data_IF_648933854594
#
_entry.id   IF_648933854594
#
_cell.length_a   1.000
_cell.length_b   1.000
_cell.length_c   1.000
_cell.angle_alpha   90.00
_cell.angle_beta   90.00
_cell.angle_gamma   90.00
#
_symmetry.space_group_name_H-M   'P 1'
#
loop_
_entity.id
_entity.type
_entity.pdbx_description
1 polymer ?
#
# COMPACT_ATOMS: atom_id res chain seq x y z
N UNK A 1 -56.23 -20.72 32.59
CA UNK A 1 -56.09 -19.54 32.82
C UNK A 1 -57.10 -19.08 34.06
N UNK A 2 -57.80 -20.06 35.12
CA UNK A 2 -58.19 -19.17 36.39
C UNK A 2 -57.14 -19.49 37.09
N UNK A 3 -55.74 -20.13 37.11
CA UNK A 3 -54.49 -19.99 38.39
C UNK A 3 -53.86 -18.62 38.50
N UNK A 4 -54.20 -18.22 36.99
CA UNK A 4 -53.10 -16.47 36.69
C UNK A 4 -53.62 -15.48 37.63
N UNK A 5 -54.88 -15.52 37.81
CA UNK A 5 -55.71 -14.47 38.93
C UNK A 5 -55.78 -14.60 39.98
N UNK A 6 -55.39 -15.47 40.65
CA UNK A 6 -55.37 -15.89 41.92
C UNK A 6 -53.84 -15.23 42.59
N UNK A 7 -52.76 -15.17 42.24
CA UNK A 7 -51.58 -15.33 42.23
C UNK A 7 -50.86 -14.03 42.70
N UNK A 8 -51.61 -12.78 42.17
CA UNK A 8 -51.24 -11.11 42.56
C UNK A 8 -51.86 -10.90 44.16
N UNK A 9 -52.75 -11.78 44.83
CA UNK A 9 -52.90 -10.97 45.95
C UNK A 9 -52.45 -11.92 47.61
N UNK A 10 -51.52 -12.57 47.21
CA UNK A 10 -50.74 -13.28 48.84
C UNK A 10 -49.46 -13.53 48.91
N UNK A 11 -48.85 -12.76 47.93
CA UNK A 11 -47.84 -12.84 47.65
C UNK A 11 -46.53 -14.27 48.36
N UNK A 12 -46.83 -14.83 48.45
CA UNK A 12 -46.49 -16.40 47.91
C UNK A 12 -46.30 -16.92 46.82
N UNK A 13 -45.34 -16.72 46.23
CA UNK A 13 -44.91 -17.26 44.89
C UNK A 13 -44.36 -18.75 45.27
N UNK A 14 -45.34 -19.72 45.28
CA UNK A 14 -44.62 -21.37 45.17
C UNK A 14 -44.32 -21.61 43.66
N UNK A 15 -43.03 -21.04 43.18
CA UNK A 15 -42.52 -21.52 42.01
C UNK A 15 -41.95 -23.13 42.36
N UNK A 16 -42.50 -23.62 41.74
CA UNK A 16 -42.35 -25.00 42.00
C UNK A 16 -40.95 -25.47 41.08
N UNK A 17 -39.75 -26.27 41.91
CA UNK A 17 -38.36 -25.90 41.24
C UNK A 17 -38.57 -27.54 40.09
N UNK A 18 -38.60 -27.04 38.79
CA UNK A 18 -38.34 -27.76 37.49
C UNK A 18 -37.02 -28.82 37.47
N UNK A 19 -35.99 -28.35 38.21
CA UNK A 19 -34.79 -29.28 38.13
C UNK A 19 -33.67 -28.00 38.51
N UNK A 20 -32.32 -28.83 38.67
CA UNK A 20 -31.37 -28.07 38.90
C UNK A 20 -29.78 -28.78 37.91
N UNK A 21 -29.47 -28.02 37.60
CA UNK A 21 -27.59 -28.14 37.40
C UNK A 21 -27.14 -27.74 37.66
N UNK A 22 -25.44 -28.20 38.16
CA UNK A 22 -24.56 -27.57 38.83
C UNK A 22 -23.39 -27.44 37.29
N UNK A 23 -22.81 -26.56 37.37
CA UNK A 23 -21.63 -25.96 36.53
C UNK A 23 -20.48 -26.01 37.13
N UNK A 24 -19.56 -26.46 37.08
CA UNK A 24 -18.15 -26.22 37.70
C UNK A 24 -17.43 -25.57 37.08
N UNK A 25 -17.10 -24.34 37.39
CA UNK A 25 -16.20 -23.47 36.95
C UNK A 25 -15.10 -24.21 35.81
N UNK A 26 -14.21 -24.88 36.24
CA UNK A 26 -13.14 -25.79 35.83
C UNK A 26 -13.47 -26.62 34.51
N UNK A 27 -15.14 -26.69 34.21
CA UNK A 27 -15.19 -27.36 33.25
C UNK A 27 -15.50 -26.11 32.23
N UNK A 28 -15.43 -24.58 32.25
CA UNK A 28 -15.59 -23.79 31.43
C UNK A 28 -14.52 -23.50 30.22
N UNK A 29 -13.99 -23.46 29.18
CA UNK A 29 -12.87 -22.97 28.86
C UNK A 29 -12.94 -22.21 28.40
N UNK A 30 -12.12 -21.16 28.29
CA UNK A 30 -11.51 -20.10 28.09
C UNK A 30 -11.88 -19.14 27.12
N UNK A 31 -12.83 -19.82 25.90
CA UNK A 31 -13.14 -19.63 24.92
C UNK A 31 -15.03 -20.09 24.92
N UNK A 32 -14.89 -20.06 25.85
CA UNK A 32 -17.07 -20.50 27.05
C UNK A 32 -17.05 -21.45 25.94
N UNK A 33 -18.16 -22.28 26.07
CA UNK A 33 -19.15 -23.43 25.87
C UNK A 33 -20.63 -23.50 25.78
N UNK A 34 -21.25 -23.99 24.68
CA UNK A 34 -22.69 -24.50 24.57
C UNK A 34 -22.86 -26.13 24.55
N UNK A 35 -23.53 -26.02 25.66
CA UNK A 35 -23.64 -27.69 25.81
C UNK A 35 -25.07 -28.01 26.53
N UNK A 36 -25.48 -29.18 26.69
CA UNK A 36 -26.79 -29.57 27.13
C UNK A 36 -26.48 -29.80 28.31
N UNK A 37 -27.43 -29.96 29.13
CA UNK A 37 -26.85 -30.05 30.59
C UNK A 37 -28.42 -30.67 31.28
N UNK A 38 -28.53 -31.94 31.44
CA UNK A 38 -29.48 -32.50 31.82
C UNK A 38 -29.79 -31.83 33.33
N UNK A 39 -31.19 -31.61 33.77
CA UNK A 39 -31.67 -31.22 35.18
C UNK A 39 -32.29 -32.38 36.06
N UNK A 40 -31.88 -32.50 37.23
CA UNK A 40 -31.34 -33.07 38.52
C UNK A 40 -32.77 -32.17 39.56
N UNK A 41 -33.61 -33.31 40.43
CA UNK A 41 -34.57 -32.52 41.11
C UNK A 41 -34.69 -34.02 42.39
N UNK A 42 -33.68 -33.48 43.22
CA UNK A 42 -33.05 -34.03 44.42
C UNK A 42 -32.59 -35.42 44.41
N UNK A 43 -33.22 -36.53 45.63
CA UNK A 43 -32.32 -38.25 45.72
C UNK A 43 -32.82 -38.57 44.26
N UNK A 44 -33.64 -38.76 43.46
CA UNK A 44 -34.27 -39.37 42.83
C UNK A 44 -33.51 -39.16 40.84
N UNK A 45 -33.45 -40.60 40.67
CA UNK A 45 -32.78 -40.56 39.47
C UNK A 45 -33.28 -40.62 38.11
N UNK A 46 -34.83 -39.66 37.94
CA UNK A 46 -34.99 -39.82 36.69
C UNK A 46 -34.92 -38.08 36.25
N UNK A 47 -34.15 -38.25 35.20
CA UNK A 47 -34.01 -37.40 33.80
C UNK A 47 -35.62 -36.46 33.89
N UNK A 48 -35.55 -35.18 34.05
CA UNK A 48 -36.56 -33.82 33.94
C UNK A 48 -36.52 -33.13 32.48
N UNK A 49 -35.35 -33.47 31.53
CA UNK A 49 -35.09 -33.16 30.24
C UNK A 49 -33.75 -32.33 30.66
N UNK A 50 -33.20 -31.05 29.58
CA UNK A 50 -31.80 -30.93 29.29
C UNK A 50 -32.45 -29.60 28.68
N UNK A 51 -31.42 -28.66 29.59
CA UNK A 51 -31.10 -27.01 28.82
C UNK A 51 -30.07 -27.23 27.92
N UNK A 52 -30.20 -26.30 27.14
CA UNK A 52 -29.04 -25.52 26.88
C UNK A 52 -28.62 -24.22 26.99
N UNK A 53 -27.24 -24.22 27.33
CA UNK A 53 -26.56 -23.37 27.97
C UNK A 53 -25.16 -22.65 27.34
N UNK A 54 -25.65 -21.61 26.87
CA UNK A 54 -23.86 -21.00 26.36
C UNK A 54 -23.54 -20.28 27.59
N UNK A 55 -22.03 -20.23 27.87
CA UNK A 55 -21.30 -19.89 29.11
C UNK A 55 -20.24 -19.33 28.50
N UNK A 56 -19.79 -18.20 28.96
CA UNK A 56 -18.43 -17.72 28.71
C UNK A 56 -17.79 -16.98 30.04
N UNK A 57 -16.96 -17.27 30.30
CA UNK A 57 -16.34 -16.58 31.75
C UNK A 57 -15.10 -15.64 30.99
N UNK A 58 -15.56 -14.14 31.58
CA UNK A 58 -14.57 -12.86 31.21
C UNK A 58 -14.00 -12.54 33.06
N UNK A 59 -13.21 -11.77 32.91
CA UNK A 59 -12.75 -11.15 33.57
C UNK A 59 -13.58 -9.24 33.47
N UNK A 60 -14.30 -9.10 34.38
CA UNK A 60 -15.21 -7.77 34.32
C UNK A 60 -13.78 -6.66 34.15
N UNK A 61 -13.19 -5.93 33.21
CA UNK A 61 -12.17 -5.35 33.31
C UNK A 61 -12.60 -4.38 32.35
N UNK A 62 -12.23 -2.93 32.93
CA UNK A 62 -12.51 -1.67 32.37
C UNK A 62 -11.76 -2.21 30.71
N UNK A 63 -12.56 -1.41 29.55
CA UNK A 63 -12.09 -2.23 28.38
C UNK A 63 -10.60 -1.10 28.11
N UNK A 64 -10.73 0.09 28.14
CA UNK A 64 -9.65 0.91 27.60
C UNK A 64 -8.27 -0.14 28.45
N UNK A 65 -8.40 -0.37 30.19
CA UNK A 65 -7.08 -1.12 30.19
C UNK A 65 -6.74 -2.23 29.54
N UNK A 66 -7.73 -3.56 29.44
CA UNK A 66 -8.12 -4.46 28.63
C UNK A 66 -7.22 -4.35 26.94
N UNK A 67 -7.45 -3.23 26.75
CA UNK A 67 -6.67 -3.08 25.50
C UNK A 67 -5.68 -2.55 25.07
N UNK A 68 -4.97 -1.58 26.06
CA UNK A 68 -3.83 -1.17 26.69
C UNK A 68 -3.11 -2.40 26.75
N UNK A 69 -2.96 -3.20 27.53
CA UNK A 69 -2.65 -4.11 28.15
C UNK A 69 -2.48 -5.51 27.13
N UNK A 70 -3.91 -5.58 26.02
CA UNK A 70 -3.30 -6.29 24.70
C UNK A 70 -2.82 -5.79 23.98
N UNK A 71 -2.25 -4.35 23.54
CA UNK A 71 -1.32 -3.75 22.76
C UNK A 71 -0.04 -4.01 23.58
N UNK A 72 0.26 -3.79 25.22
CA UNK A 72 1.60 -3.99 25.29
C UNK A 72 2.16 -5.56 25.45
N UNK A 73 1.20 -6.51 24.89
CA UNK A 73 1.16 -7.94 25.43
C UNK A 73 1.63 -8.52 23.76
N UNK A 74 1.09 -7.71 22.58
CA UNK A 74 1.02 -7.73 21.21
C UNK A 74 2.17 -7.52 21.04
N UNK A 75 3.03 -6.42 21.36
CA UNK A 75 4.21 -5.70 21.18
C UNK A 75 5.56 -6.36 21.77
N UNK A 76 5.11 -7.00 23.08
CA UNK A 76 6.34 -8.13 23.38
C UNK A 76 6.08 -9.04 22.89
N UNK A 77 5.14 -10.04 22.14
CA UNK A 77 4.98 -11.24 21.23
C UNK A 77 5.53 -10.76 20.10
N UNK A 78 5.28 -9.67 19.39
CA UNK A 78 5.68 -9.49 17.91
C UNK A 78 7.42 -8.99 17.57
N UNK A 79 7.89 -8.34 18.99
CA UNK A 79 8.73 -8.19 19.10
C UNK A 79 9.96 -9.90 19.52
N UNK A 80 9.45 -10.67 20.30
CA UNK A 80 10.44 -11.85 20.64
C UNK A 80 10.23 -12.68 19.12
N UNK A 81 9.16 -12.66 18.07
CA UNK A 81 8.92 -13.33 17.42
C UNK A 81 9.75 -13.20 16.21
N UNK A 82 9.55 -11.85 15.66
CA UNK A 82 10.89 -11.17 15.00
C UNK A 82 12.50 -11.25 15.26
N UNK A 83 12.64 -11.36 16.65
CA UNK A 83 14.00 -11.67 17.37
C UNK A 83 14.10 -13.22 16.81
N UNK A 84 13.09 -13.81 17.31
CA UNK A 84 13.35 -14.95 17.07
C UNK A 84 13.58 -15.90 15.65
N UNK A 85 12.68 -15.43 14.94
CA UNK A 85 12.35 -16.18 13.45
C UNK A 85 13.75 -15.34 12.61
N UNK A 86 13.96 -13.99 12.76
CA UNK A 86 14.58 -13.16 12.09
C UNK A 86 14.59 -13.29 10.46
N UNK A 87 12.94 -13.08 10.35
CA UNK A 87 12.76 -13.01 8.82
C UNK A 87 13.01 -11.74 7.72
N UNK A 88 13.03 -12.06 6.66
CA UNK A 88 13.56 -11.26 5.98
C UNK A 88 12.11 -9.71 6.20
N UNK A 89 12.54 -8.55 5.48
CA UNK A 89 12.05 -7.45 5.39
C UNK A 89 10.67 -7.87 4.55
N UNK A 90 9.62 -7.17 5.34
CA UNK A 90 8.05 -7.44 4.44
C UNK A 90 7.77 -8.86 4.34
N UNK A 91 8.59 -9.72 5.06
CA UNK A 91 7.99 -11.22 4.90
C UNK A 91 6.97 -11.53 6.61
N UNK A 92 6.89 -10.94 7.33
CA UNK A 92 6.22 -11.24 8.58
C UNK A 92 5.05 -10.95 7.80
N UNK A 93 3.71 -12.51 8.30
CA UNK A 93 2.52 -11.62 8.02
C UNK A 93 1.53 -12.18 8.88
N UNK A 94 1.69 -12.29 10.13
CA UNK A 94 0.87 -12.17 11.35
C UNK A 94 0.89 -13.39 11.67
N UNK A 95 1.35 -14.52 11.66
CA UNK A 95 1.62 -15.92 11.93
C UNK A 95 2.68 -15.90 13.50
N UNK A 96 1.94 -15.64 14.69
CA UNK A 96 2.92 -16.71 16.22
C UNK A 96 2.72 -17.65 16.01
N UNK A 97 3.99 -17.76 16.70
CA UNK A 97 4.05 -19.30 17.37
C UNK A 97 2.96 -20.05 17.98
N UNK A 98 2.72 -20.76 17.86
CA UNK A 98 1.34 -21.76 18.54
C UNK A 98 1.31 -21.23 20.04
N UNK A 99 2.58 -21.17 20.86
CA UNK A 99 2.27 -20.76 21.92
C UNK A 99 2.00 -19.11 22.20
N UNK A 100 2.68 -18.79 21.49
CA UNK A 100 1.88 -16.85 21.09
C UNK A 100 1.01 -16.77 21.15
N UNK A 101 0.21 -17.24 19.92
CA UNK A 101 -1.08 -17.24 19.39
C UNK A 101 -1.70 -18.14 20.45
N UNK A 102 -1.61 -19.35 20.79
CA UNK A 102 -2.77 -19.21 22.24
C UNK A 102 -2.84 -18.17 24.03
N UNK A 103 -1.65 -17.63 23.71
CA UNK A 103 -1.03 -16.76 24.98
C UNK A 103 -2.60 -15.19 24.67
N UNK A 104 -1.83 -14.97 22.95
CA UNK A 104 -2.59 -13.97 22.28
C UNK A 104 -4.49 -13.98 22.61
N UNK A 105 -4.98 -15.18 22.08
CA UNK A 105 -6.21 -15.40 22.15
C UNK A 105 -6.71 -15.81 23.38
N UNK A 106 -6.17 -16.45 24.38
CA UNK A 106 -6.38 -16.26 25.98
C UNK A 106 -7.05 -15.36 26.31
N UNK A 107 -5.58 -14.36 26.25
CA UNK A 107 -5.85 -12.83 26.50
C UNK A 107 -7.33 -12.23 26.16
N UNK A 108 -7.35 -11.96 24.64
CA UNK A 108 -8.56 -11.42 23.77
C UNK A 108 -9.67 -12.17 24.89
N UNK A 109 -10.14 -13.32 25.04
CA UNK A 109 -11.47 -13.84 25.47
C UNK A 109 -11.26 -13.54 26.75
N UNK A 110 -10.61 -13.52 27.54
CA UNK A 110 -10.85 -13.64 29.06
C UNK A 110 -10.99 -12.01 29.35
N UNK A 111 -10.17 -10.91 28.47
CA UNK A 111 -10.38 -9.73 28.30
C UNK A 111 -11.57 -9.36 27.89
N UNK A 112 -12.87 -9.80 27.35
CA UNK A 112 -13.70 -9.30 26.78
C UNK A 112 -13.86 -8.64 25.20
N UNK A 113 -12.31 -8.60 24.82
CA UNK A 113 -12.15 -7.92 23.75
C UNK A 113 -13.11 -8.53 22.03
N UNK A 114 -13.20 -7.39 21.56
CA UNK A 114 -14.13 -7.76 20.24
C UNK A 114 -13.32 -7.46 19.14
N UNK A 115 -13.40 -8.53 18.21
CA UNK A 115 -12.95 -8.73 16.85
C UNK A 115 -12.08 -7.76 16.44
N UNK A 116 -13.11 -6.25 16.64
CA UNK A 116 -12.64 -5.33 15.53
C UNK A 116 -11.17 -4.80 17.11
N UNK A 117 -11.68 -4.63 18.15
CA UNK A 117 -10.69 -4.09 19.28
C UNK A 117 -9.57 -4.62 19.29
N UNK A 118 -9.49 -6.23 18.93
CA UNK A 118 -8.41 -7.00 18.84
C UNK A 118 -7.50 -6.45 17.23
N UNK A 119 -8.36 -6.84 16.49
CA UNK A 119 -7.89 -5.90 14.90
C UNK A 119 -7.07 -4.40 14.87
N UNK A 120 -8.25 -3.37 15.36
CA UNK A 120 -7.36 -1.97 15.45
C UNK A 120 -5.89 -1.98 16.63
N UNK A 121 -5.91 -2.87 17.85
CA UNK A 121 -4.90 -3.07 18.48
C UNK A 121 -3.31 -3.55 17.52
N UNK A 122 -3.63 -4.74 16.56
CA UNK A 122 -2.85 -5.08 15.95
C UNK A 122 -2.24 -4.38 14.67
N UNK A 123 -3.28 -3.28 14.29
CA UNK A 123 -3.07 -2.10 13.52
C UNK A 123 -2.23 -0.72 14.20
N UNK A 124 -2.34 -0.55 15.41
CA UNK A 124 -1.54 0.52 16.25
C UNK A 124 -0.09 -0.05 16.28
N UNK A 125 -0.06 -1.29 17.27
CA UNK A 125 1.33 -1.72 17.31
C UNK A 125 2.33 -2.49 16.09
N UNK A 126 1.23 -3.02 15.29
CA UNK A 126 2.00 -3.56 13.81
C UNK A 126 2.33 -2.00 13.15
N UNK A 127 1.51 -1.63 12.94
CA UNK A 127 2.17 0.09 12.56
C UNK A 127 3.33 0.87 13.29
N UNK A 128 3.19 0.46 14.53
CA UNK A 128 4.40 1.71 15.27
C UNK A 128 5.76 0.43 14.86
N UNK A 129 5.82 -0.84 14.66
CA UNK A 129 6.87 -1.72 14.74
C UNK A 129 7.13 -1.46 13.46
N UNK A 130 6.48 -1.50 12.01
CA UNK A 130 6.85 -1.26 10.79
C UNK A 130 8.09 -0.64 10.33
N UNK A 131 7.74 0.63 11.82
CA UNK A 131 8.76 1.95 11.13
C UNK A 131 10.24 1.40 11.06
N UNK A 132 10.57 0.75 12.38
CA UNK A 132 11.53 -0.04 13.14
C UNK A 132 12.14 -1.13 11.63
N UNK A 133 10.88 -2.43 12.13
CA UNK A 133 10.78 -3.72 11.14
C UNK A 133 10.29 -3.95 10.39
N UNK A 134 10.03 -3.24 8.92
CA UNK A 134 9.18 -3.59 7.74
C UNK A 134 8.63 -5.09 7.81
N UNK A 135 7.31 -5.11 8.04
CA UNK A 135 6.28 -6.00 7.75
C UNK A 135 5.17 -6.32 6.62
N UNK A 136 4.98 -7.33 6.08
CA UNK A 136 4.19 -7.63 5.10
C UNK A 136 3.01 -6.85 5.08
N UNK A 137 3.10 -6.59 3.84
CA UNK A 137 1.74 -5.70 3.27
C UNK A 137 0.32 -6.19 3.13
N UNK A 138 0.58 -7.29 3.24
CA UNK A 138 -0.68 -8.56 3.14
C UNK A 138 -1.13 -8.63 4.31
N UNK A 139 -0.63 -8.38 5.23
CA UNK A 139 -0.94 -8.07 6.83
C UNK A 139 -1.88 -7.14 7.33
N UNK A 140 -0.94 -5.75 6.80
CA UNK A 140 -2.06 -4.61 7.02
C UNK A 140 -3.63 -4.64 6.17
N UNK A 141 -3.19 -5.36 4.87
CA UNK A 141 -4.91 -5.26 4.03
C UNK A 141 -5.54 -6.21 4.77
N UNK A 142 -5.25 -7.35 5.21
CA UNK A 142 -6.44 -8.14 6.67
C UNK A 142 -6.48 -7.68 7.51
N UNK A 143 -5.96 -6.76 8.18
CA UNK A 143 -6.47 -5.85 9.58
C UNK A 143 -7.47 -4.78 8.98
N UNK A 144 -7.12 -3.75 7.96
CA UNK A 144 -8.03 -2.73 7.69
C UNK A 144 -9.48 -3.60 6.99
N UNK A 145 -8.83 -4.73 6.34
CA UNK A 145 -10.52 -5.50 6.25
C UNK A 145 -11.86 -5.58 7.41
N UNK A 146 -11.07 -5.75 8.41
CA UNK A 146 -11.59 -6.15 9.71
C UNK A 146 -12.09 -4.65 10.27
N UNK A 147 -11.05 -3.84 10.29
CA UNK A 147 -11.01 -2.34 10.83
C UNK A 147 -11.92 -1.20 9.85
N UNK A 148 -11.86 -1.53 8.89
CA UNK A 148 -12.58 -0.03 7.96
C UNK A 148 -14.17 -0.34 7.95
N UNK A 149 -14.51 -1.30 8.28
CA UNK A 149 -16.41 -1.80 7.66
C UNK A 149 -16.52 -1.35 8.80
N UNK A 150 -16.48 -1.73 10.12
CA UNK A 150 -16.78 -0.85 11.37
C UNK A 150 -16.30 0.79 11.54
N UNK A 151 -15.61 1.50 11.11
CA UNK A 151 -15.19 2.71 11.14
C UNK A 151 -16.16 3.25 10.43
N UNK A 152 -16.46 3.13 9.10
CA UNK A 152 -17.36 3.59 7.93
C UNK A 152 -18.54 3.52 8.83
N UNK A 153 -19.42 2.72 9.47
CA UNK A 153 -20.43 2.90 9.61
C UNK A 153 -20.96 4.27 10.86
N UNK A 154 -19.92 4.99 11.25
CA UNK A 154 -19.69 5.98 12.55
C UNK A 154 -20.01 5.88 13.73
N UNK A 155 -19.68 4.78 14.50
CA UNK A 155 -20.33 4.02 15.47
C UNK A 155 -19.57 4.31 16.67
N UNK A 156 -18.08 4.71 16.43
CA UNK A 156 -16.52 4.65 16.84
C UNK A 156 -16.92 5.71 17.55
N UNK A 157 -15.62 5.15 18.87
CA UNK A 157 -15.16 6.42 19.60
C UNK A 157 -14.24 7.09 19.10
N UNK A 158 -14.30 9.05 18.71
CA UNK A 158 -12.96 9.36 18.72
C UNK A 158 -12.07 8.97 18.61
N UNK A 159 -11.44 8.03 20.02
CA UNK A 159 -10.25 7.83 20.09
C UNK A 159 -9.29 6.41 19.31
N UNK A 160 -10.83 5.86 18.84
CA UNK A 160 -10.13 4.73 17.86
C UNK A 160 -9.80 5.06 16.52
N UNK A 161 -10.98 5.83 15.96
CA UNK A 161 -10.42 6.78 14.80
C UNK A 161 -8.92 7.61 14.77
N UNK A 162 -8.83 8.36 15.90
CA UNK A 162 -7.45 8.67 16.01
C UNK A 162 -6.62 7.74 15.92
N UNK A 163 -6.85 6.30 16.49
CA UNK A 163 -5.54 5.37 17.16
C UNK A 163 -5.43 4.69 15.19
N UNK A 164 -6.74 4.66 14.95
CA UNK A 164 -6.65 4.34 13.17
C UNK A 164 -5.83 5.55 12.29
N UNK A 165 -6.14 6.22 11.94
CA UNK A 165 -5.24 7.36 11.21
C UNK A 165 -3.77 7.89 11.71
N UNK A 166 -3.37 7.06 13.14
CA UNK A 166 -1.56 7.66 13.41
C UNK A 166 -1.04 6.35 13.12
N UNK A 167 -2.04 4.87 13.19
CA UNK A 167 -1.32 3.92 12.25
C UNK A 167 -1.09 4.26 10.76
N UNK A 168 -1.65 4.92 9.89
CA UNK A 168 -2.25 5.22 8.43
C UNK A 168 -0.99 6.28 8.14
N UNK A 169 -0.99 7.04 9.64
CA UNK A 169 0.17 8.01 8.88
C UNK A 169 1.99 7.39 8.84
N UNK A 170 1.43 6.08 10.29
CA UNK A 170 3.11 5.40 9.84
C UNK A 170 3.47 4.09 8.90
N UNK A 171 2.33 3.97 8.15
CA UNK A 171 2.63 2.82 7.15
C UNK A 171 2.69 3.55 5.68
N UNK A 172 1.79 4.68 5.54
CA UNK A 172 1.94 5.45 4.28
C UNK A 172 3.72 5.92 3.92
N UNK A 173 4.47 6.17 4.52
CA UNK A 173 5.77 6.35 4.31
C UNK A 173 6.49 5.30 3.30
N UNK A 174 6.18 3.58 4.21
CA UNK A 174 6.89 2.89 3.39
C UNK A 174 5.84 2.23 2.04
N UNK A 175 4.58 2.91 2.28
CA UNK A 175 3.83 2.84 1.18
C UNK A 175 3.94 3.18 -0.19
N UNK A 176 4.74 4.45 -0.22
CA UNK A 176 4.83 5.56 -1.12
C UNK A 176 6.48 4.96 -1.35
N UNK A 177 7.13 4.48 -1.11
CA UNK A 177 8.34 4.44 -1.09
C UNK A 177 8.34 3.43 -1.90
N UNK A 178 8.10 2.45 -2.07
CA UNK A 178 7.35 1.31 -2.64
C UNK A 178 6.91 1.90 -4.04
N UNK A 179 6.49 2.25 -4.31
CA UNK A 179 5.78 3.18 -5.31
C UNK A 179 7.14 4.02 -6.07
N UNK A 180 8.17 4.88 -5.86
CA UNK A 180 9.05 5.77 -5.81
C UNK A 180 9.97 4.93 -6.16
N UNK A 181 10.34 3.57 -5.54
CA UNK A 181 11.63 2.23 -6.01
C UNK A 181 11.24 1.48 -6.98
N UNK A 182 9.96 1.64 -7.67
CA UNK A 182 9.41 0.23 -8.33
C UNK A 182 10.99 0.21 -9.18
N UNK A 183 10.87 1.17 -10.06
CA UNK A 183 11.36 1.44 -11.44
C UNK A 183 12.93 0.61 -10.79
N UNK A 184 13.70 0.95 -9.88
CA UNK A 184 15.19 0.04 -9.68
C UNK A 184 14.76 -1.08 -9.86
N UNK A 185 14.12 -1.67 -9.63
CA UNK A 185 14.01 -3.21 -9.28
C UNK A 185 13.56 -3.82 -10.53
N UNK A 186 14.05 -4.89 -10.63
CA UNK A 186 13.63 -6.35 -11.85
C UNK A 186 12.63 -6.67 -11.94
N UNK A 187 11.54 -6.25 -12.87
CA UNK A 187 10.11 -6.66 -12.93
C UNK A 187 9.50 -8.05 -13.57
N UNK A 188 11.03 -9.11 -13.20
CA UNK A 188 10.80 -10.39 -13.63
C UNK A 188 10.39 -11.01 -11.97
N UNK A 189 10.50 -10.39 -10.88
CA UNK A 189 10.27 -10.60 -10.00
C UNK A 189 8.57 -10.72 -9.42
N UNK A 190 7.86 -11.51 -9.46
CA UNK A 190 6.70 -11.81 -9.16
C UNK A 190 6.08 -11.15 -8.06
N UNK A 191 7.27 -11.47 -6.90
CA UNK A 191 7.00 -10.60 -5.65
C UNK A 191 6.69 -9.15 -5.63
N UNK A 192 7.43 -8.10 -6.47
CA UNK A 192 7.14 -6.68 -6.96
C UNK A 192 5.86 -6.58 -7.18
N UNK A 193 5.22 -7.12 -7.91
CA UNK A 193 4.08 -7.09 -8.16
C UNK A 193 2.89 -7.44 -7.54
N UNK A 194 3.34 -8.42 -6.82
CA UNK A 194 2.75 -8.77 -5.89
C UNK A 194 2.42 -7.45 -4.57
N UNK A 195 3.86 -7.37 -3.94
CA UNK A 195 3.79 -6.08 -3.14
C UNK A 195 3.62 -4.52 -3.60
N UNK A 196 3.21 -4.65 -5.03
CA UNK A 196 2.45 -3.58 -5.54
C UNK A 196 1.42 -3.94 -5.41
N UNK A 197 0.87 -4.43 -5.85
CA UNK A 197 -0.33 -4.56 -5.70
C UNK A 197 -1.01 -4.71 -3.60
N UNK A 198 -0.78 -5.16 -3.02
CA UNK A 198 -0.78 -4.82 -2.00
C UNK A 198 -0.46 -3.40 -1.31
N UNK A 199 0.10 -2.52 -2.03
CA UNK A 199 -0.22 -1.14 -1.33
C UNK A 199 -0.52 -0.71 -2.23
N UNK A 200 -1.14 -0.98 -3.37
CA UNK A 200 -2.44 0.22 -3.82
C UNK A 200 -3.51 -0.55 -3.84
N UNK A 201 -3.84 -1.64 -2.97
CA UNK A 201 -4.97 -2.26 -2.55
C UNK A 201 -4.89 -1.24 -0.88
N UNK A 202 -3.93 -1.01 -0.23
CA UNK A 202 -4.46 -0.08 1.04
C UNK A 202 -4.53 1.03 0.69
N UNK A 203 -3.78 1.50 -0.17
CA UNK A 203 -3.75 3.37 -0.76
C UNK A 203 -5.36 3.38 -1.14
N UNK A 204 -5.69 2.38 -1.67
CA UNK A 204 -7.10 2.69 -2.29
C UNK A 204 -8.66 2.21 -0.84
N UNK A 205 -8.04 1.64 -0.38
CA UNK A 205 -8.81 1.29 1.17
C UNK A 205 -8.58 2.44 2.21
N UNK A 206 -7.71 2.89 2.04
CA UNK A 206 -8.00 4.67 3.08
C UNK A 206 -8.41 5.72 2.48
N UNK A 207 -7.80 5.48 0.89
CA UNK A 207 -8.37 6.69 0.30
C UNK A 207 -10.50 6.88 0.27
N UNK A 208 -10.94 5.78 0.19
CA UNK A 208 -12.50 5.54 0.29
C UNK A 208 -12.89 6.02 2.01
N UNK A 209 -11.80 6.65 2.54
CA UNK A 209 -12.22 7.20 3.95
C UNK A 209 -12.15 8.70 4.32
N UNK A 210 -12.94 9.85 5.29
CA UNK A 210 -12.94 10.98 5.14
C UNK A 210 -11.83 11.31 6.28
N UNK A 211 -10.86 11.93 6.03
CA UNK A 211 -9.12 12.05 6.25
C UNK A 211 -10.11 13.06 7.94
N UNK A 212 -9.92 13.07 8.76
CA UNK A 212 -10.57 14.57 9.78
C UNK A 212 -9.51 15.51 9.77
N UNK A 213 -10.82 16.41 9.67
CA UNK A 213 -9.74 17.67 9.42
C UNK A 213 -8.82 18.70 10.65
N UNK A 214 -8.58 17.60 11.66
CA UNK A 214 -7.49 17.68 12.58
C UNK A 214 -6.39 16.76 12.16
N UNK A 215 -6.38 16.29 11.48
CA UNK A 215 -5.08 14.94 10.83
C UNK A 215 -4.17 15.26 10.20
N UNK A 216 -3.09 15.78 10.38
CA UNK A 216 -1.81 15.94 9.37
C UNK A 216 -1.28 14.55 8.57
N UNK A 217 -1.52 14.44 7.63
CA UNK A 217 -0.85 13.17 7.28
C UNK A 217 0.66 13.30 6.48
N UNK A 218 0.47 14.71 6.00
CA UNK A 218 1.53 14.60 4.51
C UNK A 218 2.22 15.93 5.67
N UNK A 219 3.03 15.29 6.54
CA UNK A 219 3.56 16.21 6.89
C UNK A 219 5.00 16.48 6.07
N UNK A 220 5.97 17.86 5.99
CA UNK A 220 6.47 18.09 5.38
C UNK A 220 8.22 17.36 5.35
N UNK A 221 8.57 17.31 6.99
CA UNK A 221 9.68 15.88 7.27
C UNK A 221 9.83 15.18 6.82
N UNK A 222 9.19 13.95 6.56
CA UNK A 222 9.11 12.60 5.45
C UNK A 222 8.44 12.78 4.39
N UNK A 223 7.63 13.61 3.83
CA UNK A 223 7.30 13.96 2.56
C UNK A 223 7.84 15.39 1.71
N UNK A 224 9.54 15.65 2.34
CA UNK A 224 9.79 16.30 1.58
C UNK A 224 10.12 16.52 0.35
N UNK A 225 9.72 15.39 -0.62
CA UNK A 225 10.19 14.79 -1.74
C UNK A 225 8.80 15.52 -2.50
N UNK A 226 7.91 16.17 -1.84
CA UNK A 226 6.89 16.32 -2.56
C UNK A 226 7.09 18.27 -2.82
N UNK A 227 7.11 18.45 -4.40
CA UNK A 227 7.31 19.93 -4.57
C UNK A 227 6.35 20.60 -4.43
N UNK A 228 4.96 20.10 -4.27
CA UNK A 228 3.37 20.91 -4.24
C UNK A 228 2.92 21.97 -2.94
N UNK A 229 2.78 23.29 -3.44
CA UNK A 229 1.70 23.95 -2.33
C UNK A 229 1.01 24.28 -2.45
N UNK A 230 -0.12 24.38 -1.38
CA UNK A 230 0.07 23.84 -0.12
C UNK A 230 0.33 22.50 0.22
N UNK A 231 0.78 21.89 0.83
CA UNK A 231 1.16 20.53 1.20
C UNK A 231 -0.49 19.94 2.00
N UNK A 232 -0.92 21.18 3.13
CA UNK A 232 -2.27 20.53 3.62
C UNK A 232 -3.02 20.24 2.90
N UNK A 233 -3.53 20.82 1.55
CA UNK A 233 -4.48 20.24 0.82
C UNK A 233 -4.39 18.63 0.13
N UNK A 234 -3.15 18.70 -0.20
CA UNK A 234 -2.67 17.02 -0.70
C UNK A 234 -3.95 15.72 -0.25
N UNK A 235 -4.18 15.43 -1.55
CA UNK A 235 -5.05 13.83 -1.64
C UNK A 235 -4.30 13.12 -1.82
N UNK A 236 -4.81 11.54 -1.21
CA UNK A 236 -3.88 10.34 -0.99
C UNK A 236 -3.29 10.21 -3.15
N UNK A 237 -4.28 10.75 -3.79
CA UNK A 237 -4.35 10.63 -5.05
C UNK A 237 -3.18 11.46 -5.45
N UNK A 238 -2.81 12.70 -5.05
CA UNK A 238 -1.65 13.53 -5.78
C UNK A 238 -0.41 13.31 -5.43
N UNK A 239 -0.54 12.82 -3.84
CA UNK A 239 0.48 11.64 -2.94
C UNK A 239 1.13 10.62 -3.73
N UNK A 240 0.30 9.98 -4.75
CA UNK A 240 0.19 8.71 -5.70
C UNK A 240 1.37 9.37 -6.73
N UNK A 241 0.30 10.10 -7.34
CA UNK A 241 0.98 11.02 -8.47
C UNK A 241 2.38 11.80 -8.24
N UNK A 242 2.91 12.25 -6.96
CA UNK A 242 3.83 12.83 -6.84
C UNK A 242 4.89 11.82 -6.83
N UNK A 243 4.80 10.71 -5.84
CA UNK A 243 5.34 9.58 -5.99
C UNK A 243 6.08 8.93 -7.23
N UNK A 244 4.75 9.01 -8.11
CA UNK A 244 5.16 8.44 -9.32
C UNK A 244 6.50 9.48 -10.44
N UNK A 245 5.95 10.58 -9.92
CA UNK A 245 7.03 11.91 -10.85
C UNK A 245 8.26 11.94 -10.01
N UNK A 246 8.29 11.26 -9.16
CA UNK A 246 9.46 11.73 -7.70
C UNK A 246 10.48 10.23 -8.31
N UNK A 247 10.05 8.93 -8.76
CA UNK A 247 10.53 7.87 -8.93
C UNK A 247 11.33 7.96 -10.18
N UNK A 248 10.32 8.68 -10.98
CA UNK A 248 10.72 8.78 -12.57
C UNK A 248 11.66 10.15 -12.46
N UNK A 249 11.49 10.51 -12.13
CA UNK A 249 13.08 11.74 -11.85
C UNK A 249 14.15 11.62 -11.52
N UNK A 250 14.03 10.42 -10.28
CA UNK A 250 15.31 9.69 -9.70
C UNK A 250 15.54 9.12 -10.82
N UNK A 251 14.88 8.12 -11.75
CA UNK A 251 15.14 7.26 -12.36
C UNK A 251 16.07 7.79 -13.42
N UNK A 252 15.55 9.17 -14.57
CA UNK A 252 15.98 10.19 -15.07
C UNK A 252 17.18 10.51 -14.80
N UNK A 253 17.46 11.43 -13.60
CA UNK A 253 18.55 11.74 -13.37
C UNK A 253 20.12 10.10 -13.18
N UNK A 254 19.55 8.77 -13.11
CA UNK A 254 20.13 7.71 -12.76
C UNK A 254 20.65 7.44 -13.83
N UNK A 255 19.83 7.24 -15.18
CA UNK A 255 20.13 7.01 -16.25
C UNK A 255 21.00 8.16 -17.52
N UNK A 256 20.69 9.87 -16.82
CA UNK A 256 21.46 10.89 -17.02
C UNK A 256 23.01 10.55 -16.61
N UNK A 257 23.49 10.44 -15.50
CA UNK A 257 24.52 10.35 -14.68
C UNK A 257 25.29 9.08 -15.59
N UNK A 258 24.74 7.49 -15.13
CA UNK A 258 25.36 6.59 -16.25
C UNK A 258 25.81 6.84 -17.36
N UNK A 259 25.33 7.93 -17.98
CA UNK A 259 25.70 7.62 -19.60
C UNK A 259 26.31 9.20 -19.84
N UNK A 260 26.36 10.04 -18.69
CA UNK A 260 27.58 11.48 -18.88
C UNK A 260 28.93 11.12 -19.53
N UNK A 261 29.24 11.48 -20.28
CA UNK A 261 30.93 10.89 -21.00
C UNK A 261 31.82 11.81 -20.35
N UNK A 262 32.88 11.12 -19.58
CA UNK A 262 33.92 11.60 -18.95
C UNK A 262 34.48 12.72 -19.12
N UNK A 263 34.87 13.50 -20.69
CA UNK A 263 35.42 13.83 -21.58
C UNK A 263 35.01 15.25 -21.44
N UNK A 264 35.65 16.29 -21.53
CA UNK A 264 34.96 17.50 -21.69
C UNK A 264 35.74 18.46 -22.94
N UNK A 265 35.80 17.62 -24.19
CA UNK A 265 35.32 17.94 -25.34
C UNK A 265 34.56 16.62 -25.90
N UNK A 266 33.29 16.62 -26.40
CA UNK A 266 32.16 16.35 -26.65
C UNK A 266 32.40 16.27 -28.17
N UNK A 267 32.51 15.14 -29.16
CA UNK A 267 32.50 15.72 -30.76
C UNK A 267 30.87 16.11 -31.02
N UNK A 268 30.27 16.53 -31.78
CA UNK A 268 28.46 17.01 -32.12
C UNK A 268 28.44 15.52 -32.48
N UNK A 269 28.74 14.53 -32.96
CA UNK A 269 28.03 13.39 -33.33
C UNK A 269 27.60 12.24 -31.95
N UNK A 270 28.38 12.61 -30.85
CA UNK A 270 28.84 11.49 -29.61
C UNK A 270 27.73 12.25 -28.78
N UNK A 271 27.48 13.94 -28.70
CA UNK A 271 26.10 14.48 -28.46
C UNK A 271 24.64 14.12 -29.06
N UNK A 272 24.36 13.63 -30.38
CA UNK A 272 23.62 13.00 -30.97
C UNK A 272 23.57 12.08 -30.78
N UNK A 273 24.69 10.65 -30.58
CA UNK A 273 24.56 9.70 -30.27
C UNK A 273 23.81 8.99 -28.58
N UNK A 274 24.49 10.34 -27.41
CA UNK A 274 24.24 9.88 -26.29
C UNK A 274 22.58 10.39 -26.39
N UNK A 275 22.21 11.02 -26.80
CA UNK A 275 20.77 11.91 -26.73
C UNK A 275 19.71 10.73 -27.64
N UNK A 276 20.34 9.87 -28.37
CA UNK A 276 19.46 8.64 -29.33
C UNK A 276 19.48 7.75 -28.08
N UNK A 277 20.61 7.09 -28.14
CA UNK A 277 20.72 6.13 -26.60
C UNK A 277 19.62 6.35 -25.23
N UNK A 278 19.33 7.85 -25.12
CA UNK A 278 18.87 8.64 -23.88
C UNK A 278 17.08 7.79 -24.20
N UNK A 279 17.01 8.36 -25.46
CA UNK A 279 15.36 8.49 -25.76
C UNK A 279 15.13 6.61 -25.29
N UNK A 280 16.40 6.18 -26.26
CA UNK A 280 15.90 4.46 -27.09
C UNK A 280 16.00 4.19 -25.20
N UNK A 281 16.47 4.18 -24.00
CA UNK A 281 16.14 4.27 -22.49
C UNK A 281 14.83 4.49 -22.00
N UNK A 282 14.61 5.45 -22.47
CA UNK A 282 13.33 6.50 -21.60
C UNK A 282 12.60 5.59 -23.03
N UNK A 283 12.53 5.40 -23.54
CA UNK A 283 11.42 4.45 -24.32
C UNK A 283 10.88 3.06 -24.05
N UNK A 284 12.06 2.12 -24.01
CA UNK A 284 12.22 1.07 -23.35
C UNK A 284 11.74 0.74 -22.16
N UNK A 285 11.95 1.70 -21.01
CA UNK A 285 10.96 2.20 -19.54
C UNK A 285 9.68 2.38 -19.74
N UNK A 286 9.26 3.39 -20.65
CA UNK A 286 7.70 3.79 -20.90
C UNK A 286 7.00 2.02 -21.48
N UNK A 287 7.68 1.66 -22.08
CA UNK A 287 7.27 0.27 -22.85
C UNK A 287 7.03 -1.15 -21.38
N UNK A 288 8.01 -0.75 -20.49
CA UNK A 288 8.21 -1.78 -19.16
C UNK A 288 6.90 -1.37 -18.26
N UNK A 289 6.40 0.34 -18.47
CA UNK A 289 5.54 0.64 -17.45
C UNK A 289 4.21 -0.15 -17.95
N UNK A 290 4.04 0.49 -19.26
CA UNK A 290 3.01 -0.16 -19.79
C UNK A 290 2.69 -1.39 -19.85
N UNK A 291 3.59 -2.63 -20.03
CA UNK A 291 3.04 -3.83 -20.05
C UNK A 291 3.07 -4.40 -18.42
N UNK A 292 3.91 -3.86 -17.61
CA UNK A 292 3.78 -4.48 -16.40
C UNK A 292 3.19 -3.58 -15.13
N UNK A 293 2.64 -2.34 -15.00
CA UNK A 293 2.34 -1.92 -13.91
C UNK A 293 0.78 -1.11 -14.11
N UNK A 294 0.84 -0.59 -15.99
CA UNK A 294 -0.43 0.44 -15.62
C UNK A 294 -1.92 -0.09 -15.47
N UNK A 295 -2.16 -1.31 -15.99
CA UNK A 295 -2.80 -2.48 -15.70
C UNK A 295 -3.62 -2.36 -14.25
N UNK A 296 -2.30 -2.35 -12.97
CA UNK A 296 -2.35 -2.16 -11.95
C UNK A 296 -2.58 -1.00 -11.19
N UNK A 297 -2.34 0.00 -11.53
CA UNK A 297 -2.36 1.23 -10.99
C UNK A 297 -3.77 1.80 -11.77
N UNK A 298 -4.44 1.57 -13.01
CA UNK A 298 -5.55 1.84 -13.17
C UNK A 298 -6.78 0.59 -12.72
N UNK A 299 -6.27 -0.11 -12.35
CA UNK A 299 -7.62 -0.89 -11.72
C UNK A 299 -7.90 -0.80 -10.44
N UNK A 300 -6.68 -0.44 -9.51
CA UNK A 300 -7.10 -0.27 -8.03
C UNK A 300 -6.84 1.51 -7.63
N UNK A 301 -6.34 2.25 -8.13
CA UNK A 301 -5.99 3.70 -7.90
C UNK A 301 -6.71 4.45 -9.01
N UNK A 302 -7.01 3.68 -10.27
CA UNK A 302 -7.87 5.34 -11.21
C UNK A 302 -6.77 5.85 -11.79
N UNK A 303 -5.15 5.68 -11.81
CA UNK A 303 -4.00 6.55 -12.28
C UNK A 303 -3.47 5.77 -13.65
N UNK A 304 -3.31 6.18 -14.73
CA UNK A 304 -2.55 6.15 -16.20
C UNK A 304 -1.38 6.33 -15.82
N UNK A 305 -0.41 4.80 -14.99
CA UNK A 305 1.08 5.58 -14.91
C UNK A 305 2.16 5.71 -15.37
N UNK A 306 2.24 5.07 -16.92
CA UNK A 306 2.55 5.38 -18.17
C UNK A 306 2.69 6.80 -18.62
N UNK A 307 1.29 7.02 -18.77
CA UNK A 307 1.01 8.38 -19.05
C UNK A 307 1.07 9.23 -18.10
N UNK A 308 1.35 9.44 -16.84
CA UNK A 308 2.29 10.02 -15.90
C UNK A 308 3.67 10.42 -16.23
N UNK A 309 4.01 9.42 -16.34
CA UNK A 309 5.72 9.06 -16.93
C UNK A 309 6.25 9.46 -18.01
N UNK A 310 5.06 9.62 -18.99
CA UNK A 310 5.07 10.05 -20.46
C UNK A 310 5.47 11.94 -20.49
N UNK A 311 4.53 12.27 -19.76
CA UNK A 311 4.29 13.86 -19.20
C UNK A 311 5.32 14.49 -18.91
N UNK A 312 6.14 13.86 -17.77
CA UNK A 312 7.54 13.86 -17.21
C UNK A 312 8.14 13.93 -18.38
N UNK A 313 8.71 12.63 -18.94
CA UNK A 313 9.67 12.50 -19.91
C UNK A 313 9.75 13.44 -21.08
N UNK A 314 8.49 13.80 -21.81
CA UNK A 314 8.18 14.60 -23.03
C UNK A 314 9.05 16.14 -22.65
N UNK A 315 8.25 16.53 -21.31
CA UNK A 315 8.95 17.84 -21.07
C UNK A 315 10.74 17.76 -21.16
N UNK A 316 10.82 16.99 -20.06
CA UNK A 316 12.71 16.48 -20.20
C UNK A 316 13.23 16.72 -21.02
N UNK A 317 12.67 15.92 -22.09
CA UNK A 317 13.34 15.31 -23.55
C UNK A 317 13.00 16.59 -24.74
N UNK A 318 12.24 17.56 -24.36
CA UNK A 318 12.06 18.76 -25.17
C UNK A 318 13.48 19.67 -24.70
N UNK A 319 13.34 19.68 -23.40
CA UNK A 319 14.57 20.47 -22.88
C UNK A 319 16.07 20.32 -23.81
N UNK A 320 16.61 18.79 -22.90
CA UNK A 320 17.59 18.04 -23.57
C UNK A 320 17.63 18.18 -25.06
N UNK A 321 16.59 17.67 -25.92
CA UNK A 321 17.24 17.43 -27.09
C UNK A 321 17.43 18.47 -28.01
N UNK A 322 16.42 19.75 -27.49
CA UNK A 322 16.59 21.17 -28.31
C UNK A 322 17.53 22.21 -28.18
N UNK A 323 18.20 21.70 -26.60
CA UNK A 323 19.81 22.35 -26.41
C UNK A 323 20.21 21.45 -27.21
N UNK A 324 20.76 20.26 -27.36
CA UNK A 324 21.98 19.63 -27.94
C UNK A 324 21.83 19.89 -29.72
N UNK A 325 20.31 19.49 -30.14
CA UNK A 325 19.84 20.16 -31.06
C UNK A 325 20.58 21.51 -32.09
N UNK A 326 20.15 22.40 -31.36
CA UNK A 326 20.71 24.06 -31.38
C UNK A 326 21.78 24.04 -31.63
N UNK A 327 22.59 23.78 -30.71
CA UNK A 327 24.33 23.78 -30.92
C UNK A 327 24.95 22.87 -31.99
N UNK A 328 24.21 21.33 -32.15
CA UNK A 328 24.96 20.92 -33.22
C UNK A 328 24.62 21.45 -34.46
N UNK A 329 23.59 22.22 -34.74
CA UNK A 329 23.23 22.64 -35.68
C UNK A 329 23.47 24.22 -35.75
N UNK A 330 24.49 24.95 -35.03
CA UNK A 330 24.60 25.82 -35.41
C UNK A 330 26.17 25.79 -35.87
N UNK A 331 26.81 24.39 -35.35
CA UNK A 331 28.13 23.87 -36.26
C UNK A 331 28.24 23.44 -37.53
N UNK A 332 27.25 23.28 -38.04
CA UNK A 332 26.54 22.69 -39.41
C UNK A 332 26.65 23.40 -40.73
N UNK A 333 28.39 23.34 -41.16
CA UNK A 333 28.52 23.96 -42.33
C UNK A 333 27.42 23.53 -43.57
N UNK A 334 27.46 24.42 -44.67
CA UNK A 334 26.96 24.42 -45.87
C UNK A 334 27.90 23.57 -46.56
N UNK A 335 27.54 22.13 -47.21
CA UNK A 335 27.97 21.50 -48.23
C UNK A 335 28.20 21.92 -49.31
N UNK A 336 29.19 22.74 -50.01
CA UNK A 336 29.14 23.06 -51.05
C UNK A 336 29.55 22.20 -52.07
N UNK A 337 28.78 21.58 -52.90
CA UNK A 337 29.21 20.82 -53.90
C UNK A 337 29.89 21.75 -55.00
N UNK A 338 30.91 21.44 -55.43
CA UNK A 338 31.64 22.38 -56.43
C UNK A 338 31.25 21.79 -57.33
N UNK A 339 30.92 22.46 -58.12
CA UNK A 339 30.33 22.30 -59.90
C UNK A 339 31.39 22.06 -60.62
N UNK A 340 31.95 20.59 -61.24
CA UNK A 340 33.23 20.38 -61.96
C UNK A 340 34.59 20.36 -61.34
N UNK A 341 35.10 19.96 -59.77
CA UNK A 341 36.14 19.53 -60.13
C UNK A 341 36.14 18.46 -58.81
N UNK A 342 36.48 17.37 -58.94
CA UNK A 342 36.43 16.13 -58.20
C UNK A 342 36.99 15.69 -57.41
N UNK A 343 37.97 16.95 -56.68
CA UNK A 343 39.25 16.27 -56.30
C UNK A 343 38.70 16.61 -54.66
N UNK A 344 38.11 17.23 -53.82
CA UNK A 344 37.73 17.40 -52.59
C UNK A 344 36.51 16.77 -52.38
N UNK A 345 36.44 15.26 -51.69
CA UNK A 345 35.66 14.75 -51.25
C UNK A 345 34.57 15.55 -50.00
N UNK A 346 33.32 15.60 -49.94
CA UNK A 346 32.51 16.35 -49.08
C UNK A 346 33.37 15.61 -47.74
N UNK A 347 33.59 16.66 -46.60
CA UNK A 347 33.84 16.10 -45.44
C UNK A 347 33.01 15.17 -44.78
N UNK A 348 33.59 13.87 -44.61
CA UNK A 348 32.86 12.90 -44.30
C UNK A 348 32.07 12.96 -42.86
N UNK A 349 32.45 14.02 -42.05
CA UNK A 349 32.10 13.83 -40.92
C UNK A 349 31.02 15.00 -40.98
N UNK A 350 30.63 15.06 -42.08
CA UNK A 350 29.85 16.43 -41.93
C UNK A 350 28.08 15.29 -42.95
N UNK A 351 28.62 14.19 -43.47
CA UNK A 351 27.77 13.24 -43.89
C UNK A 351 27.51 12.10 -42.86
N UNK A 352 28.27 11.96 -41.63
CA UNK A 352 27.69 11.19 -40.70
C UNK A 352 26.92 11.60 -39.79
N UNK A 353 27.23 13.08 -39.61
CA UNK A 353 26.51 13.46 -38.61
C UNK A 353 25.14 13.61 -39.36
N UNK A 354 24.83 13.79 -40.89
CA UNK A 354 23.56 13.64 -41.22
C UNK A 354 23.12 12.50 -41.07
N UNK A 355 23.41 11.69 -41.19
CA UNK A 355 23.06 10.23 -40.33
C UNK A 355 22.48 10.15 -39.14
N UNK A 356 23.37 10.53 -38.44
CA UNK A 356 22.97 10.79 -37.01
C UNK A 356 21.97 11.09 -36.43
N UNK A 357 21.46 12.42 -37.38
CA UNK A 357 20.41 13.18 -36.88
C UNK A 357 18.82 12.85 -37.69
N UNK A 358 19.05 12.22 -38.81
CA UNK A 358 18.21 11.47 -39.23
C UNK A 358 18.02 10.31 -38.54
N UNK A 359 18.36 9.24 -37.60
CA UNK A 359 18.56 8.53 -37.00
C UNK A 359 17.72 9.50 -35.38
N UNK A 360 18.19 10.30 -34.97
CA UNK A 360 17.63 10.77 -34.02
C UNK A 360 16.04 11.46 -34.51
N UNK A 361 16.14 11.86 -35.63
CA UNK A 361 14.87 12.26 -35.68
C UNK A 361 13.69 10.85 -35.77
N UNK A 362 14.41 9.95 -36.77
CA UNK A 362 13.35 8.63 -36.31
C UNK A 362 12.95 8.23 -35.16
N UNK A 363 14.25 8.14 -33.87
CA UNK A 363 13.95 7.98 -32.92
C UNK A 363 12.78 8.69 -32.13
N UNK A 364 12.89 9.92 -32.07
CA UNK A 364 11.42 11.15 -31.84
C UNK A 364 10.83 10.40 -31.89
N UNK A 365 10.10 10.84 -33.71
CA UNK A 365 9.03 10.13 -34.04
C UNK A 365 8.49 8.89 -33.38
N UNK A 366 9.22 7.74 -33.64
CA UNK A 366 8.21 6.74 -32.70
C UNK A 366 8.39 6.89 -31.19
N UNK A 367 9.45 7.61 -30.96
CA UNK A 367 8.71 8.15 -29.61
C UNK A 367 7.20 8.92 -29.22
N UNK A 368 7.67 9.70 -30.23
CA UNK A 368 6.10 10.62 -30.87
C UNK A 368 4.74 9.97 -30.52
N UNK A 369 4.87 8.70 -31.51
CA UNK A 369 3.97 7.80 -31.79
C UNK A 369 3.53 6.93 -30.47
N UNK A 370 4.45 6.61 -29.58
CA UNK A 370 4.04 5.87 -28.71
C UNK A 370 3.68 6.77 -27.60
N UNK A 371 3.61 8.51 -27.35
CA UNK A 371 2.91 8.91 -26.60
C UNK A 371 1.54 9.05 -27.04
N UNK A 372 1.13 9.46 -28.66
CA UNK A 372 -0.32 9.35 -28.62
C UNK A 372 -0.87 8.00 -28.66
N UNK A 373 -0.44 7.17 -28.84
CA UNK A 373 -1.13 5.76 -28.37
C UNK A 373 -1.05 5.56 -26.56
N UNK A 374 -0.36 6.24 -26.03
CA UNK A 374 -0.78 6.81 -24.92
C UNK A 374 -2.00 7.39 -24.25
N UNK A 375 -1.93 8.72 -25.07
CA UNK A 375 -3.34 9.55 -24.65
C UNK A 375 -4.62 8.84 -25.43
N UNK A 376 -4.16 8.57 -26.75
CA UNK A 376 -5.39 7.39 -27.21
C UNK A 376 -6.19 6.72 -26.42
N UNK A 377 -5.53 5.52 -25.78
CA UNK A 377 -5.36 4.50 -24.60
C UNK A 377 -6.06 4.94 -23.40
N UNK A 378 -5.89 6.15 -22.86
CA UNK A 378 -6.32 6.70 -21.75
C UNK A 378 -8.21 7.19 -22.43
N UNK A 379 -8.11 7.72 -23.49
CA UNK A 379 -9.42 8.45 -23.67
C UNK A 379 -10.24 7.01 -24.28
N UNK A 380 -10.33 6.52 -24.18
CA UNK A 380 -11.03 4.64 -24.40
C UNK A 380 -11.52 4.21 -23.39
N UNK A 381 -10.82 3.75 -22.27
CA UNK A 381 -10.84 3.95 -20.83
C UNK A 381 -11.78 4.30 -20.47
N UNK A 382 -11.68 6.16 -20.34
CA UNK A 382 -12.29 7.06 -20.07
C UNK A 382 -13.99 6.70 -20.24
N UNK A 383 -14.23 5.95 -21.42
CA UNK A 383 -15.23 5.81 -22.13
C UNK A 383 -16.26 4.43 -21.53
N UNK A 384 -15.76 3.87 -20.95
CA UNK A 384 -16.48 2.67 -20.60
C UNK A 384 -16.50 2.72 -18.88
#
# INVERSE_FOLDING_TARGET
MKEIAVTASTGKHDNELIGRTAITLKSVPASGTTVWYNLEKGNKTKSRGSILVNLALSAEKNKHVAVQEHRHLLKLLLMHELESSQVANYWWSGKFSTNAETIRLQHAVQSGLTPFECALSQWSVYATIHEEHPLSFSLFNNILDTVIPPLKCQLYESEDLKTFWEGVKRILPSSFAVLRKLRAKNVSDKQIIKTLCEVLDILNKIKMLEIPTNFELFSPKIYGWIERKPVKECTIDDVIIDAIHTGTKEWLEHIVEANRQNNGTSLDDEDLQYLIRLIQMIRSDLQRAMEYFDKHFHQKVRVSFSTVLYKYYDEKIVDIAKTIVDEVCSHIKRIDVPDDNLEDLPDIDNISMGTTLFELYLVLKRYLDMGKFLFLSVSHITSM
#
